data_IF_655030679154
#
_entry.id   IF_655030679154
#
_cell.length_a   1.000
_cell.length_b   1.000
_cell.length_c   1.000
_cell.angle_alpha   90.00
_cell.angle_beta   90.00
_cell.angle_gamma   90.00
#
_symmetry.space_group_name_H-M   'P 1'
#
loop_
_entity.id
_entity.type
_entity.pdbx_description
1 polymer ?
#
# COMPACT_ATOMS: atom_id res chain seq x y z
N UNK A 1 -35.82 30.39 -58.12
CA UNK A 1 -34.49 30.80 -57.95
C UNK A 1 -34.75 31.66 -56.93
N UNK A 2 -35.58 32.33 -56.17
CA UNK A 2 -36.05 33.37 -54.82
C UNK A 2 -36.40 32.51 -53.77
N UNK A 3 -37.03 31.58 -53.55
CA UNK A 3 -37.79 30.43 -52.29
C UNK A 3 -36.47 29.77 -51.54
N UNK A 4 -35.88 29.24 -52.44
CA UNK A 4 -34.78 28.54 -51.75
C UNK A 4 -33.68 29.60 -50.57
N UNK A 5 -33.53 30.35 -51.32
CA UNK A 5 -32.42 31.81 -50.32
C UNK A 5 -33.42 32.43 -49.13
N UNK A 6 -34.60 32.23 -49.10
CA UNK A 6 -35.36 32.62 -47.80
C UNK A 6 -35.46 31.20 -47.13
N UNK A 7 -35.23 30.42 -47.27
CA UNK A 7 -35.17 29.16 -46.35
C UNK A 7 -33.79 28.97 -45.70
N UNK A 8 -32.86 29.07 -46.32
CA UNK A 8 -31.17 29.32 -45.67
C UNK A 8 -31.64 30.38 -44.91
N UNK A 9 -32.01 31.86 -45.23
CA UNK A 9 -31.71 32.69 -44.28
C UNK A 9 -33.20 32.82 -43.12
N UNK A 10 -33.86 32.16 -43.28
CA UNK A 10 -34.86 31.91 -42.19
C UNK A 10 -34.36 30.98 -40.95
N UNK A 11 -33.59 29.91 -41.99
CA UNK A 11 -32.81 28.60 -40.41
C UNK A 11 -32.34 29.28 -39.85
N UNK A 12 -31.18 30.24 -40.46
CA UNK A 12 -29.92 30.76 -39.80
C UNK A 12 -30.75 31.80 -38.91
N UNK A 13 -31.75 32.52 -38.74
CA UNK A 13 -32.31 33.62 -37.87
C UNK A 13 -33.40 32.76 -36.92
N UNK A 14 -33.97 31.37 -36.93
CA UNK A 14 -34.52 30.85 -35.81
C UNK A 14 -33.07 30.21 -35.39
N UNK A 15 -32.23 30.10 -35.78
CA UNK A 15 -31.09 29.33 -34.95
C UNK A 15 -29.86 30.05 -34.09
N UNK A 16 -29.88 31.15 -35.02
CA UNK A 16 -28.90 32.43 -33.93
C UNK A 16 -30.56 32.88 -33.11
N UNK A 17 -31.49 33.09 -32.71
CA UNK A 17 -32.58 33.36 -32.03
C UNK A 17 -32.42 32.16 -30.78
N UNK A 18 -32.58 30.98 -31.24
CA UNK A 18 -32.57 30.07 -30.19
C UNK A 18 -31.52 29.93 -29.55
N UNK A 19 -30.23 29.88 -29.89
CA UNK A 19 -28.70 30.12 -29.22
C UNK A 19 -29.07 31.41 -28.11
N UNK A 20 -29.23 32.56 -28.56
CA UNK A 20 -30.02 33.73 -27.91
C UNK A 20 -30.51 33.41 -26.60
N UNK A 21 -31.51 32.86 -27.34
CA UNK A 21 -32.44 32.39 -25.97
C UNK A 21 -32.15 31.23 -25.10
N UNK A 22 -31.37 30.65 -25.27
CA UNK A 22 -30.52 29.20 -24.37
C UNK A 22 -29.51 30.08 -23.53
N UNK A 23 -28.81 30.89 -23.84
CA UNK A 23 -27.72 31.90 -23.30
C UNK A 23 -28.38 32.78 -22.39
N UNK A 24 -30.10 33.36 -22.52
CA UNK A 24 -30.93 34.14 -21.70
C UNK A 24 -31.23 33.05 -20.65
N UNK A 25 -31.82 31.63 -20.89
CA UNK A 25 -32.20 31.17 -19.92
C UNK A 25 -31.13 30.74 -19.08
N UNK A 26 -29.88 30.56 -19.64
CA UNK A 26 -28.60 29.68 -18.96
C UNK A 26 -27.73 31.38 -18.18
N UNK A 27 -28.48 32.67 -18.50
CA UNK A 27 -27.56 33.80 -17.86
C UNK A 27 -28.79 34.08 -16.68
N UNK A 28 -29.74 33.50 -16.80
CA UNK A 28 -30.98 34.30 -15.19
C UNK A 28 -31.05 33.58 -14.44
N UNK A 29 -30.17 32.41 -14.27
CA UNK A 29 -30.20 31.23 -12.79
C UNK A 29 -28.84 32.00 -11.63
N UNK A 30 -28.88 33.77 -11.51
CA UNK A 30 -27.56 34.10 -10.91
C UNK A 30 -28.24 34.56 -9.82
N UNK A 31 -29.27 34.22 -8.78
CA UNK A 31 -29.59 34.61 -7.75
C UNK A 31 -30.60 33.93 -6.51
N UNK A 32 -29.88 32.95 -5.72
CA UNK A 32 -30.39 32.31 -4.73
C UNK A 32 -29.07 32.00 -3.83
N UNK A 33 -27.70 31.90 -3.13
CA UNK A 33 -27.40 30.93 -1.84
C UNK A 33 -27.87 31.78 -1.13
N UNK A 34 -28.13 31.14 0.26
CA UNK A 34 -27.95 31.79 1.70
C UNK A 34 -26.98 31.78 1.97
N UNK A 35 -27.04 33.20 2.79
CA UNK A 35 -25.65 33.28 3.07
C UNK A 35 -25.25 32.85 4.70
N UNK A 36 -23.66 32.68 4.81
CA UNK A 36 -22.85 32.59 5.91
C UNK A 36 -23.10 31.35 7.11
N UNK A 37 -22.30 30.67 7.31
CA UNK A 37 -21.43 30.11 8.54
C UNK A 37 -20.08 30.65 8.12
N UNK A 38 -19.48 31.84 8.61
CA UNK A 38 -18.33 32.17 8.77
C UNK A 38 -17.08 31.28 9.63
N UNK A 39 -16.57 30.42 9.05
CA UNK A 39 -15.23 30.52 9.71
C UNK A 39 -14.27 31.64 8.78
N UNK A 40 -13.32 32.38 9.93
CA UNK A 40 -12.64 33.18 9.46
C UNK A 40 -11.40 32.25 9.09
N UNK A 41 -11.04 32.24 7.84
CA UNK A 41 -9.96 31.64 7.25
C UNK A 41 -9.14 33.55 6.71
N UNK A 42 -7.64 33.92 7.80
CA UNK A 42 -7.18 34.51 6.96
C UNK A 42 -6.78 34.71 5.73
N UNK A 43 -5.96 35.96 4.67
CA UNK A 43 -6.00 35.44 3.73
C UNK A 43 -4.91 34.08 3.50
N UNK A 44 -4.33 33.95 2.71
CA UNK A 44 -2.93 33.18 2.56
C UNK A 44 -2.16 34.08 2.69
N UNK A 45 -0.96 33.90 3.15
CA UNK A 45 0.27 34.42 3.24
C UNK A 45 0.55 34.75 1.94
N UNK A 46 0.90 35.93 1.48
CA UNK A 46 1.41 36.48 -0.07
C UNK A 46 2.98 35.65 -0.16
N UNK A 47 2.54 34.97 -1.47
CA UNK A 47 3.34 33.94 -1.87
C UNK A 47 4.61 34.19 -1.87
N UNK A 48 5.54 33.33 -0.85
CA UNK A 48 7.24 33.58 -0.86
C UNK A 48 7.77 33.43 -2.08
N UNK A 49 8.37 34.25 -2.78
CA UNK A 49 9.06 34.57 -3.75
C UNK A 49 9.36 33.43 -4.52
N UNK A 50 9.01 32.82 -4.98
CA UNK A 50 9.40 31.46 -5.93
C UNK A 50 10.89 31.39 -5.62
N UNK A 51 11.37 30.21 -4.85
CA UNK A 51 12.60 29.48 -4.14
C UNK A 51 12.98 29.36 -5.80
N UNK A 52 14.08 29.70 -6.09
CA UNK A 52 14.40 29.17 -7.47
C UNK A 52 14.85 27.51 -7.15
N UNK A 53 14.29 27.02 -7.47
CA UNK A 53 14.79 25.47 -7.67
C UNK A 53 15.79 25.42 -8.40
N UNK A 54 17.24 25.18 -7.27
CA UNK A 54 18.70 25.34 -8.08
C UNK A 54 18.69 23.65 -8.89
N UNK A 55 18.43 23.66 -10.54
CA UNK A 55 18.82 22.88 -10.77
C UNK A 55 19.92 22.17 -10.87
N UNK A 56 20.44 21.89 -9.51
CA UNK A 56 21.74 20.73 -9.09
C UNK A 56 20.90 19.35 -9.93
N UNK A 57 20.95 18.76 -10.39
CA UNK A 57 20.75 17.72 -11.45
C UNK A 57 21.09 16.34 -10.33
N UNK A 58 20.63 16.24 -9.28
CA UNK A 58 21.17 15.57 -8.07
C UNK A 58 21.18 14.40 -8.97
N UNK A 59 22.47 14.02 -8.54
CA UNK A 59 22.74 12.30 -9.18
C UNK A 59 21.80 11.37 -8.81
N UNK A 60 21.19 10.57 -9.35
CA UNK A 60 20.90 10.00 -9.57
C UNK A 60 20.88 8.51 -9.43
N UNK A 61 20.72 7.39 -8.94
CA UNK A 61 21.26 5.82 -8.96
C UNK A 61 20.19 4.93 -9.53
N UNK A 62 20.05 4.28 -10.22
CA UNK A 62 19.07 2.96 -10.38
C UNK A 62 19.43 2.13 -9.50
N UNK A 63 18.33 1.54 -9.12
CA UNK A 63 18.19 0.51 -8.03
C UNK A 63 17.27 -0.59 -8.14
N UNK A 64 17.86 -1.97 -7.90
CA UNK A 64 16.90 -3.05 -8.18
C UNK A 64 16.94 -3.62 -6.84
N UNK A 65 15.24 -3.86 -6.40
CA UNK A 65 14.84 -4.24 -4.93
C UNK A 65 15.42 -5.90 -5.10
N UNK A 66 15.83 -6.13 -3.92
CA UNK A 66 16.67 -7.61 -3.73
C UNK A 66 15.76 -8.42 -3.33
N UNK A 67 14.93 -7.83 -1.69
CA UNK A 67 14.39 -8.99 -1.23
C UNK A 67 13.58 -7.65 0.33
N UNK A 68 12.96 -8.60 0.75
CA UNK A 68 12.13 -7.98 2.04
C UNK A 68 12.75 -8.52 3.29
N UNK A 69 13.39 -7.58 3.81
CA UNK A 69 14.41 -8.88 5.29
C UNK A 69 13.28 -8.15 6.69
N UNK A 70 13.96 -8.47 7.79
CA UNK A 70 13.44 -7.77 9.24
C UNK A 70 14.69 -7.03 9.76
N UNK A 71 14.62 -5.63 10.49
CA UNK A 71 15.53 -5.62 11.33
C UNK A 71 15.81 -5.74 12.49
N UNK A 72 16.53 -6.51 13.05
CA UNK A 72 16.56 -7.84 14.21
C UNK A 72 16.87 -6.55 15.16
N UNK A 73 17.26 -5.40 15.05
CA UNK A 73 17.17 -4.93 16.55
C UNK A 73 15.89 -3.98 16.43
N UNK A 74 15.02 -3.28 15.64
CA UNK A 74 13.95 -2.36 15.98
C UNK A 74 12.60 -3.62 15.44
N UNK A 75 13.15 -4.74 15.14
CA UNK A 75 11.77 -5.92 14.55
C UNK A 75 11.08 -5.42 13.44
N UNK A 76 11.82 -4.00 12.90
CA UNK A 76 10.97 -3.38 11.94
C UNK A 76 11.07 -4.32 10.55
N UNK A 77 9.92 -4.05 10.30
CA UNK A 77 10.24 -4.82 7.99
C UNK A 77 11.11 -3.54 7.83
N UNK A 78 12.27 -4.49 6.68
CA UNK A 78 13.20 -3.41 5.86
C UNK A 78 13.57 -3.99 4.57
N UNK A 79 12.95 -3.29 3.31
CA UNK A 79 13.50 -3.34 2.00
C UNK A 79 14.60 -3.32 1.85
N UNK A 80 15.25 -3.82 0.81
CA UNK A 80 16.80 -3.82 0.61
C UNK A 80 16.95 -3.37 -0.72
N UNK A 81 17.19 -2.00 -1.07
CA UNK A 81 17.64 -1.92 -2.39
C UNK A 81 19.28 -1.87 -2.80
N UNK A 82 19.67 -2.28 -3.68
CA UNK A 82 21.31 -2.66 -4.55
C UNK A 82 21.33 -1.56 -5.79
N UNK A 83 22.70 -0.63 -6.08
CA UNK A 83 22.39 -0.10 -6.88
C UNK A 83 23.16 -1.11 -7.78
N UNK A 84 21.95 -1.03 -9.22
CA UNK A 84 22.10 -1.59 -10.17
C UNK A 84 23.23 -1.65 -10.72
N UNK A 85 23.98 -0.69 -10.45
CA UNK A 85 25.65 -0.43 -11.31
C UNK A 85 26.54 -0.14 -9.83
N UNK A 86 26.77 -0.56 -9.17
CA UNK A 86 27.71 -0.58 -8.00
C UNK A 86 27.75 -1.61 -7.19
N UNK A 87 28.42 -1.12 -5.76
CA UNK A 87 28.25 -1.93 -4.55
C UNK A 87 27.30 -1.74 -3.58
N UNK A 88 26.88 0.07 -3.61
CA UNK A 88 25.91 0.45 -2.54
C UNK A 88 24.55 -0.14 -2.22
N UNK A 89 24.03 0.12 -0.94
CA UNK A 89 22.76 -0.71 -0.70
C UNK A 89 22.05 -0.28 0.25
N UNK A 90 20.74 0.04 0.15
CA UNK A 90 19.63 1.22 0.71
C UNK A 90 18.56 0.40 1.70
N UNK A 91 18.62 0.10 2.64
CA UNK A 91 17.81 -0.13 3.68
C UNK A 91 16.58 0.75 3.72
N UNK A 92 15.43 0.39 3.81
CA UNK A 92 14.27 1.35 3.80
C UNK A 92 12.87 0.63 4.65
N UNK A 93 12.35 1.30 5.94
CA UNK A 93 12.16 0.65 6.94
C UNK A 93 10.72 0.77 6.13
N UNK A 94 10.10 -0.18 6.22
CA UNK A 94 8.73 -0.41 5.98
C UNK A 94 7.65 -0.78 7.35
N UNK A 95 6.43 -1.05 7.10
CA UNK A 95 5.35 -1.14 7.42
C UNK A 95 4.90 -2.68 7.50
N UNK A 96 4.35 -3.62 8.11
CA UNK A 96 4.28 -4.98 7.93
C UNK A 96 3.27 -5.27 6.69
N UNK A 97 2.14 -4.35 6.23
CA UNK A 97 1.36 -4.55 5.30
C UNK A 97 1.96 -4.31 4.26
N UNK A 98 2.73 -2.96 4.37
CA UNK A 98 3.34 -2.07 2.70
C UNK A 98 4.27 -3.66 2.56
N UNK A 99 5.33 -4.25 3.21
CA UNK A 99 5.92 -5.24 3.24
C UNK A 99 5.76 -6.10 2.72
N UNK A 100 4.54 -6.72 3.05
CA UNK A 100 3.58 -7.93 2.21
C UNK A 100 3.51 -7.54 0.97
N UNK A 101 2.60 -6.40 0.70
CA UNK A 101 2.40 -5.94 -0.37
C UNK A 101 3.70 -6.19 -1.91
N UNK A 102 4.90 -5.52 -1.37
CA UNK A 102 6.03 -5.59 -2.09
C UNK A 102 6.37 -7.48 -1.82
N UNK A 103 6.72 -7.90 -1.28
CA UNK A 103 6.85 -8.95 -1.39
C UNK A 103 6.39 -10.17 -2.22
N UNK A 104 4.85 -9.64 -2.08
CA UNK A 104 4.02 -10.54 -3.50
C UNK A 104 4.64 -10.42 -4.63
N UNK A 105 4.61 -8.97 -4.82
CA UNK A 105 5.16 -8.97 -6.20
C UNK A 105 6.33 -9.19 -6.77
N UNK A 106 7.24 -8.77 -5.48
CA UNK A 106 8.71 -9.44 -6.12
C UNK A 106 8.31 -11.19 -5.90
N UNK A 107 7.92 -11.51 -5.75
CA UNK A 107 7.64 -13.25 -5.71
C UNK A 107 6.55 -13.85 -7.21
N UNK A 108 6.19 -12.58 -7.32
CA UNK A 108 4.82 -12.53 -8.99
C UNK A 108 3.82 -13.53 -8.57
N UNK A 109 3.29 -13.75 -6.74
CA UNK A 109 2.23 -14.15 -6.64
C UNK A 109 1.23 -13.22 -6.99
N UNK A 110 0.29 -14.05 -7.64
CA UNK A 110 -1.14 -13.30 -7.97
C UNK A 110 -2.21 -13.51 -7.37
N UNK A 111 -3.23 -13.08 -6.92
CA UNK A 111 -4.10 -13.31 -6.21
C UNK A 111 -5.60 -13.46 -7.14
N UNK A 112 -6.53 -14.30 -6.37
CA UNK A 112 -7.72 -14.56 -7.67
C UNK A 112 -8.63 -13.48 -7.68
N UNK A 113 -8.05 -12.22 -6.70
CA UNK A 113 -8.76 -10.87 -6.85
C UNK A 113 -7.79 -10.08 -6.69
N UNK A 114 -8.17 -8.67 -7.63
CA UNK A 114 -6.95 -7.60 -7.52
C UNK A 114 -6.76 -7.24 -6.10
N UNK A 115 -5.48 -7.19 -5.16
CA UNK A 115 -5.53 -6.20 -4.70
C UNK A 115 -5.08 -4.75 -4.45
N UNK A 116 -5.18 -3.47 -3.65
CA UNK A 116 -5.06 -2.35 -3.56
C UNK A 116 -3.65 -1.95 -4.67
N UNK A 117 -2.76 -2.08 -4.85
CA UNK A 117 -2.05 -2.01 -5.91
C UNK A 117 -1.95 -2.33 -7.14
N UNK A 118 -2.62 -3.67 -7.00
CA UNK A 118 -2.85 -4.24 -8.92
C UNK A 118 -4.27 -3.33 -9.40
N UNK A 119 -5.30 -3.31 -8.32
CA UNK A 119 -6.16 -2.22 -8.77
C UNK A 119 -5.67 -0.68 -9.56
N UNK A 120 -4.55 -0.47 -8.40
CA UNK A 120 -4.12 1.31 -8.86
C UNK A 120 -3.22 1.12 -10.09
N UNK A 121 -2.56 -0.07 -10.56
CA UNK A 121 -1.61 0.18 -11.65
C UNK A 121 -2.81 0.05 -12.73
N UNK A 122 -3.89 -1.22 -12.47
CA UNK A 122 -4.97 -1.31 -13.47
C UNK A 122 -5.91 -0.04 -13.76
N UNK A 123 -5.95 0.74 -12.83
CA UNK A 123 -6.77 2.06 -12.61
C UNK A 123 -5.60 3.25 -13.78
N UNK A 124 -4.32 3.56 -13.78
CA UNK A 124 -3.27 3.75 -14.29
C UNK A 124 -3.49 3.52 -15.84
N UNK A 125 -3.64 2.61 -16.01
CA UNK A 125 -3.58 1.86 -17.47
C UNK A 125 -5.14 2.03 -18.05
N UNK A 126 -6.05 2.01 -17.49
CA UNK A 126 -6.89 2.58 -18.15
C UNK A 126 -7.34 3.61 -18.40
N UNK A 127 -6.81 4.56 -17.46
CA UNK A 127 -6.42 6.24 -17.62
C UNK A 127 -5.79 6.80 -18.54
N UNK A 128 -4.99 5.81 -19.44
CA UNK A 128 -3.97 6.07 -20.08
C UNK A 128 -2.65 6.84 -19.51
N UNK A 129 -2.68 6.04 -18.33
CA UNK A 129 -1.09 6.71 -17.85
C UNK A 129 -0.40 5.26 -17.65
N UNK A 130 1.01 5.47 -17.81
CA UNK A 130 2.17 4.93 -17.80
C UNK A 130 3.05 5.60 -16.39
N UNK A 131 3.41 4.65 -15.55
CA UNK A 131 4.04 4.59 -14.49
C UNK A 131 5.94 4.49 -15.23
N UNK A 132 6.44 5.42 -15.16
CA UNK A 132 7.77 5.87 -16.24
C UNK A 132 9.07 5.39 -14.88
N UNK A 133 8.98 5.70 -13.90
CA UNK A 133 10.01 5.74 -12.92
C UNK A 133 9.70 5.98 -11.60
N UNK A 134 10.00 5.68 -10.21
CA UNK A 134 9.91 5.84 -8.86
C UNK A 134 10.85 6.32 -8.52
N UNK A 135 10.82 7.55 -7.31
CA UNK A 135 12.33 7.98 -7.53
C UNK A 135 12.69 8.20 -5.60
N UNK A 136 13.27 7.68 -5.17
CA UNK A 136 13.18 8.17 -3.55
C UNK A 136 14.34 9.22 -3.43
N UNK A 137 14.09 10.55 -3.07
CA UNK A 137 14.65 11.61 -3.76
C UNK A 137 14.95 12.70 -2.36
N UNK A 138 14.51 12.45 -1.08
CA UNK A 138 14.69 12.77 0.50
C UNK A 138 14.00 12.03 1.40
N UNK A 139 15.62 12.48 2.23
CA UNK A 139 15.24 11.51 3.36
C UNK A 139 15.13 12.87 4.62
N UNK A 140 13.78 13.20 5.14
CA UNK A 140 14.17 13.85 6.15
C UNK A 140 13.10 13.54 7.80
N UNK A 141 14.09 13.88 8.40
CA UNK A 141 13.01 13.39 9.99
C UNK A 141 13.51 11.52 10.24
N UNK A 142 14.23 11.20 9.70
CA UNK A 142 13.91 9.75 9.59
C UNK A 142 13.24 8.92 8.38
N UNK A 143 12.02 10.26 7.52
CA UNK A 143 11.49 9.74 6.85
C UNK A 143 11.61 9.70 5.38
N UNK A 144 11.81 8.49 4.36
CA UNK A 144 11.97 8.75 3.47
C UNK A 144 10.47 8.79 2.38
N UNK A 145 11.23 9.85 1.46
CA UNK A 145 9.83 10.51 0.49
C UNK A 145 10.46 10.32 -0.50
N UNK A 146 9.45 9.93 -1.66
CA UNK A 146 9.40 9.86 -2.98
C UNK A 146 8.11 10.37 -4.18
N UNK A 147 8.69 10.21 -5.41
CA UNK A 147 8.23 10.55 -6.52
C UNK A 147 7.57 9.93 -7.13
N UNK A 148 6.59 9.23 -7.77
CA UNK A 148 5.84 8.82 -8.83
C UNK A 148 6.04 10.02 -10.18
N UNK A 149 6.58 9.67 -11.49
CA UNK A 149 6.84 9.93 -12.59
C UNK A 149 5.88 9.75 -13.71
N UNK A 150 4.62 9.90 -13.80
CA UNK A 150 3.81 9.54 -14.44
C UNK A 150 3.95 9.88 -15.92
N UNK A 151 3.47 9.14 -17.64
CA UNK A 151 3.31 9.62 -18.33
C UNK A 151 1.80 9.24 -18.53
N UNK A 152 1.11 10.30 -18.87
CA UNK A 152 -0.30 10.55 -19.52
C UNK A 152 -0.31 10.47 -20.70
N UNK A 153 -1.11 10.32 -21.55
CA UNK A 153 -1.20 10.30 -23.23
C UNK A 153 -1.89 11.66 -23.40
N UNK A 154 -1.57 11.96 -24.14
CA UNK A 154 -2.13 13.85 -24.83
C UNK A 154 -1.59 14.75 -24.18
N UNK A 155 -0.82 14.06 -22.88
CA UNK A 155 0.27 15.06 -22.23
C UNK A 155 1.92 15.15 -22.56
N UNK A 156 2.10 16.41 -22.91
CA UNK A 156 3.58 16.59 -23.13
C UNK A 156 4.35 16.48 -22.13
N UNK A 157 4.02 17.25 -20.76
CA UNK A 157 4.87 16.94 -19.73
C UNK A 157 4.50 15.99 -18.71
N UNK A 158 5.16 15.09 -18.29
CA UNK A 158 5.43 14.08 -17.25
C UNK A 158 4.54 14.79 -16.12
N UNK A 159 3.51 14.14 -14.96
CA UNK A 159 3.24 14.26 -13.89
C UNK A 159 3.87 13.97 -13.02
N UNK A 160 4.22 14.53 -11.83
CA UNK A 160 4.88 14.02 -10.44
C UNK A 160 4.09 13.89 -9.73
N UNK A 161 4.17 12.72 -8.86
CA UNK A 161 3.04 12.82 -8.07
C UNK A 161 3.92 11.89 -6.45
N UNK A 162 3.96 12.83 -5.02
CA UNK A 162 4.19 12.69 -3.75
C UNK A 162 3.81 11.28 -3.72
N UNK A 163 4.67 10.38 -2.94
CA UNK A 163 4.43 8.71 -2.98
C UNK A 163 5.30 8.38 -1.36
N UNK A 164 4.93 7.49 -1.08
CA UNK A 164 5.80 7.04 0.26
C UNK A 164 6.14 5.86 -0.46
N UNK A 165 8.06 5.72 -0.47
CA UNK A 165 8.64 4.93 -1.14
C UNK A 165 8.00 3.58 -1.40
N UNK A 166 7.44 2.82 -0.13
CA UNK A 166 6.80 1.53 -0.09
C UNK A 166 5.92 1.31 -1.18
N UNK A 167 4.65 2.59 -1.61
CA UNK A 167 3.46 2.04 -2.42
C UNK A 167 4.67 2.45 -4.06
N UNK A 168 5.33 3.53 -4.10
CA UNK A 168 6.19 3.43 -5.51
C UNK A 168 6.88 2.08 -5.65
N UNK A 169 7.73 1.29 -4.81
CA UNK A 169 8.12 -0.20 -4.76
C UNK A 169 7.43 -0.80 -5.41
N UNK A 170 5.86 -0.69 -4.79
CA UNK A 170 4.79 -1.68 -4.70
C UNK A 170 4.17 -2.08 -5.84
N UNK A 171 4.56 -0.26 -6.71
CA UNK A 171 3.75 -0.53 -8.26
C UNK A 171 5.10 -0.98 -9.07
N UNK A 172 5.83 -0.36 -8.95
CA UNK A 172 7.37 -0.13 -10.31
C UNK A 172 7.21 -1.82 -10.09
N UNK A 173 7.65 -3.15 -8.95
CA UNK A 173 7.36 -4.57 -9.10
C UNK A 173 6.12 -4.85 -10.19
N UNK A 174 5.09 -3.77 -10.25
CA UNK A 174 4.39 -4.49 -10.87
C UNK A 174 3.80 -4.32 -12.27
N UNK A 175 4.51 -2.58 -12.62
CA UNK A 175 4.13 -1.67 -13.66
C UNK A 175 5.46 -2.30 -14.69
N UNK A 176 6.64 -2.83 -14.14
CA UNK A 176 7.46 -2.90 -14.47
C UNK A 176 8.68 -1.31 -14.57
N UNK A 177 8.28 -0.54 -13.88
CA UNK A 177 8.89 1.23 -13.60
C UNK A 177 10.17 0.56 -12.58
N UNK A 178 11.26 1.62 -13.10
CA UNK A 178 12.11 1.59 -12.80
C UNK A 178 12.35 2.12 -11.60
N UNK A 179 13.26 2.13 -10.32
CA UNK A 179 13.38 2.69 -9.16
C UNK A 179 14.56 3.23 -9.08
N UNK A 180 14.58 4.37 -9.19
CA UNK A 180 15.92 5.29 -8.66
C UNK A 180 15.78 5.82 -7.18
N UNK A 181 16.85 6.01 -6.38
CA UNK A 181 17.50 6.72 -5.47
C UNK A 181 18.60 7.85 -5.70
N UNK A 182 18.48 9.46 -4.99
CA UNK A 182 18.91 10.46 -5.10
C UNK A 182 20.78 9.70 -4.33
N UNK A 183 21.87 10.57 -4.67
CA UNK A 183 22.58 10.41 -4.30
C UNK A 183 22.71 10.49 -3.16
N UNK A 184 22.22 12.13 -2.50
CA UNK A 184 22.28 12.38 -0.82
C UNK A 184 21.52 11.27 0.05
N UNK A 185 20.54 10.59 -0.67
CA UNK A 185 20.11 10.06 0.80
C UNK A 185 20.76 8.05 0.32
N UNK A 186 21.32 7.72 -0.36
CA UNK A 186 22.02 6.88 -0.61
C UNK A 186 23.85 7.26 0.22
N UNK A 187 24.26 8.18 0.54
CA UNK A 187 25.02 8.60 1.41
C UNK A 187 24.62 8.67 2.80
N UNK A 188 23.43 9.12 3.17
CA UNK A 188 22.94 9.29 4.99
C UNK A 188 22.89 7.58 4.73
N UNK A 189 22.96 6.48 4.15
CA UNK A 189 22.62 5.20 4.39
C UNK A 189 23.11 4.52 5.95
N UNK A 190 22.17 4.47 7.11
CA UNK A 190 23.03 3.83 8.23
C UNK A 190 23.56 2.50 7.81
N UNK A 191 24.60 1.56 8.56
CA UNK A 191 24.67 0.41 8.43
C UNK A 191 24.17 -0.13 9.48
N UNK A 192 23.85 -1.56 8.83
CA UNK A 192 22.45 -2.11 9.23
C UNK A 192 22.71 -3.68 9.26
N UNK A 193 22.70 -4.60 10.19
CA UNK A 193 22.44 -6.08 10.38
C UNK A 193 21.31 -6.63 9.79
N UNK A 194 21.49 -6.76 8.51
CA UNK A 194 20.40 -6.97 7.52
C UNK A 194 20.47 -8.88 7.42
N UNK A 195 19.32 -9.31 7.63
CA UNK A 195 19.16 -10.55 7.04
C UNK A 195 17.85 -10.56 6.56
N UNK A 196 18.26 -11.57 5.54
CA UNK A 196 16.99 -11.57 4.58
C UNK A 196 16.33 -12.70 4.86
N UNK A 197 14.71 -11.97 4.67
CA UNK A 197 13.96 -13.66 4.65
C UNK A 197 14.10 -14.56 3.89
N UNK A 198 14.49 -15.35 3.91
CA UNK A 198 15.21 -16.36 3.47
C UNK A 198 13.89 -17.49 4.47
N UNK A 199 14.07 -18.74 3.49
CA UNK A 199 13.17 -19.63 4.11
C UNK A 199 13.52 -20.01 5.37
N UNK A 200 12.90 -19.34 6.64
CA UNK A 200 13.55 -19.75 8.12
C UNK A 200 12.94 -18.81 9.36
N UNK A 201 12.88 -17.73 8.64
CA UNK A 201 12.32 -16.40 9.57
C UNK A 201 10.93 -15.38 9.47
N UNK A 202 10.27 -16.20 8.61
CA UNK A 202 8.74 -15.40 8.11
C UNK A 202 7.89 -15.33 9.46
N UNK A 203 7.36 -13.85 9.45
CA UNK A 203 6.53 -13.47 10.31
C UNK A 203 5.65 -13.10 9.80
N UNK A 204 4.46 -13.86 10.10
CA UNK A 204 2.75 -13.95 9.58
C UNK A 204 1.98 -13.02 10.83
N UNK A 205 1.04 -12.16 10.28
CA UNK A 205 0.09 -12.21 11.38
C UNK A 205 -1.29 -11.93 10.77
N UNK A 206 -2.68 -12.52 11.31
CA UNK A 206 -3.67 -12.60 10.64
C UNK A 206 -4.92 -13.30 11.87
N UNK A 207 -5.87 -13.09 11.43
CA UNK A 207 -7.13 -13.03 12.98
C UNK A 207 -6.72 -12.77 14.05
N UNK A 208 -6.02 -11.55 14.06
CA UNK A 208 -5.36 -11.41 15.71
C UNK A 208 -4.15 -11.90 16.14
N UNK A 209 -3.35 -12.97 15.12
CA UNK A 209 -2.57 -13.81 15.78
C UNK A 209 -1.01 -13.67 15.12
N UNK A 210 -0.07 -13.00 15.74
CA UNK A 210 1.24 -13.26 14.67
C UNK A 210 2.04 -14.61 15.20
N UNK A 211 2.74 -14.87 14.36
CA UNK A 211 3.64 -16.55 14.28
C UNK A 211 4.80 -16.58 13.56
N UNK A 212 5.69 -17.21 14.08
CA UNK A 212 6.93 -17.41 13.68
C UNK A 212 7.33 -18.77 13.33
N UNK A 213 8.48 -19.06 12.53
CA UNK A 213 8.18 -21.03 12.97
C UNK A 213 9.46 -20.95 14.20
N UNK A 214 9.33 -21.87 15.03
CA UNK A 214 10.10 -21.92 16.08
C UNK A 214 11.70 -22.17 15.76
N UNK A 215 12.57 -21.19 16.77
CA UNK A 215 14.25 -21.84 16.37
C UNK A 215 14.48 -22.84 18.15
N UNK A 216 15.87 -23.13 18.04
CA UNK A 216 15.95 -23.97 19.32
C UNK A 216 15.93 -23.18 20.17
N UNK A 217 16.24 -22.03 20.27
CA UNK A 217 16.49 -20.62 21.03
C UNK A 217 14.93 -20.04 21.52
N UNK A 218 14.06 -20.44 20.82
CA UNK A 218 12.59 -20.14 21.22
C UNK A 218 11.98 -21.64 21.81
N UNK A 219 12.58 -22.71 21.91
CA UNK A 219 11.96 -23.98 22.57
C UNK A 219 12.60 -23.79 23.57
N UNK A 220 13.92 -23.75 23.88
CA UNK A 220 14.28 -23.40 25.49
C UNK A 220 13.74 -22.17 25.99
N UNK A 221 13.28 -21.13 25.80
CA UNK A 221 12.90 -20.26 26.22
C UNK A 221 11.34 -20.43 26.69
N UNK A 222 10.32 -21.10 25.93
CA UNK A 222 9.07 -20.70 25.92
C UNK A 222 8.72 -22.69 26.18
N UNK A 223 9.89 -23.20 26.35
CA UNK A 223 9.61 -24.74 27.23
C UNK A 223 8.56 -25.78 25.83
N UNK A 224 8.79 -25.45 24.69
CA UNK A 224 7.90 -25.95 24.08
C UNK A 224 8.66 -27.51 23.28
N UNK A 225 7.81 -28.36 23.26
CA UNK A 225 7.91 -29.78 22.27
C UNK A 225 8.50 -29.48 21.13
N UNK A 226 9.25 -30.90 20.88
CA UNK A 226 9.83 -31.10 19.58
C UNK A 226 8.57 -31.14 18.38
N UNK A 227 7.83 -31.14 18.30
CA UNK A 227 6.41 -31.53 17.66
C UNK A 227 6.47 -30.02 16.27
N UNK A 228 6.55 -30.30 15.10
CA UNK A 228 6.58 -29.82 14.45
C UNK A 228 5.31 -28.30 14.54
N UNK A 229 5.20 -27.14 13.90
CA UNK A 229 4.72 -26.11 14.29
C UNK A 229 4.81 -24.69 14.07
N UNK A 230 4.18 -23.76 14.18
CA UNK A 230 4.50 -22.36 14.20
C UNK A 230 4.19 -22.08 15.17
N UNK A 231 5.17 -21.37 15.81
CA UNK A 231 4.99 -20.43 17.63
C UNK A 231 4.21 -19.29 17.48
N UNK A 232 3.15 -19.12 18.07
CA UNK A 232 2.62 -17.83 18.64
C UNK A 232 3.75 -16.95 19.49
N UNK A 233 3.47 -15.29 18.28
CA UNK A 233 4.45 -14.40 19.91
C UNK A 233 3.75 -13.35 19.88
N UNK A 234 2.54 -12.93 19.55
CA UNK A 234 1.48 -12.11 20.16
C UNK A 234 0.39 -12.41 19.44
N UNK A 235 -1.02 -12.16 20.69
CA UNK A 235 -2.38 -12.72 20.65
C UNK A 235 -2.75 -11.00 20.46
N UNK A 236 -4.30 -10.68 19.86
CA UNK A 236 -4.92 -9.74 19.55
C UNK A 236 -6.37 -9.80 19.83
N UNK A 237 -7.63 -9.18 20.16
CA UNK A 237 -8.93 -9.03 19.65
C UNK A 237 -9.14 -10.75 20.38
N UNK A 238 -9.87 -11.41 18.79
CA UNK A 238 -11.22 -12.61 19.57
C UNK A 238 -9.69 -13.86 20.10
N UNK A 239 -8.72 -13.67 18.86
CA UNK A 239 -7.94 -15.45 19.63
C UNK A 239 -7.34 -14.81 20.91
N UNK A 240 -6.98 -13.52 21.76
CA UNK A 240 -6.58 -13.15 23.12
C UNK A 240 -7.30 -13.26 23.54
N UNK A 241 -8.59 -13.25 23.57
CA UNK A 241 -10.17 -13.53 24.08
C UNK A 241 -10.18 -15.19 24.47
N UNK A 242 -10.36 -15.75 23.69
CA UNK A 242 -10.60 -17.04 23.31
C UNK A 242 -9.38 -17.89 24.40
N UNK A 243 -8.40 -17.19 24.79
CA UNK A 243 -7.28 -17.76 25.57
C UNK A 243 -5.84 -18.32 24.99
N UNK A 244 -5.86 -17.79 23.33
CA UNK A 244 -4.40 -17.95 22.72
C UNK A 244 -3.74 -16.68 23.23
N UNK A 245 -2.01 -17.84 23.54
CA UNK A 245 -1.51 -16.58 24.21
C UNK A 245 -0.16 -16.69 23.55
N UNK A 246 0.71 -16.02 23.83
CA UNK A 246 2.44 -15.58 23.37
C UNK A 246 2.98 -16.97 24.44
N UNK A 247 4.00 -17.70 23.32
CA UNK A 247 4.15 -19.44 23.48
C UNK A 247 3.29 -20.10 23.03
N UNK A 248 2.38 -20.03 22.83
CA UNK A 248 1.25 -21.13 22.32
C UNK A 248 2.07 -21.56 21.22
N UNK A 249 2.21 -22.61 20.92
CA UNK A 249 2.63 -23.84 18.99
C UNK A 249 1.17 -24.55 18.88
N UNK A 250 1.04 -23.40 17.58
CA UNK A 250 0.46 -24.23 16.81
C UNK A 250 0.61 -24.90 15.68
N UNK A 251 0.12 -26.36 16.09
CA UNK A 251 -0.02 -27.40 15.42
C UNK A 251 -0.96 -27.96 14.32
N UNK A 252 -1.89 -27.45 14.42
CA UNK A 252 -2.99 -27.65 13.44
C UNK A 252 -3.98 -25.96 12.97
N UNK A 253 -4.41 -26.13 11.69
CA UNK A 253 -5.60 -25.12 11.49
C UNK A 253 -6.32 -26.15 10.74
N UNK A 254 -7.76 -26.18 11.22
CA UNK A 254 -8.76 -27.48 10.05
C UNK A 254 -8.13 -28.57 10.28
N UNK A 255 -7.64 -28.96 8.63
CA UNK A 255 -7.50 -29.99 8.48
C UNK A 255 -5.62 -30.43 8.11
N UNK A 256 -5.06 -29.09 8.24
CA UNK A 256 -3.79 -28.38 7.52
C UNK A 256 -2.77 -28.17 9.08
N UNK A 257 -1.71 -29.10 9.11
CA UNK A 257 -0.18 -29.19 10.18
C UNK A 257 0.49 -28.36 9.62
N UNK A 258 0.73 -26.75 9.76
CA UNK A 258 1.72 -25.38 9.36
C UNK A 258 2.57 -25.81 9.75
N UNK A 259 3.86 -25.84 9.15
CA UNK A 259 5.23 -25.84 9.97
C UNK A 259 6.01 -24.46 9.91
N UNK A 260 5.20 -24.06 8.75
CA UNK A 260 5.76 -22.20 8.44
C UNK A 260 5.00 -21.48 8.09
N UNK A 261 5.46 -20.35 9.04
CA UNK A 261 4.47 -19.11 8.64
C UNK A 261 3.26 -18.55 7.80
N UNK A 262 3.81 -18.59 6.55
CA UNK A 262 3.23 -19.45 5.08
C UNK A 262 2.27 -20.22 5.17
N UNK A 263 2.26 -21.46 5.56
CA UNK A 263 1.33 -22.66 5.56
C UNK A 263 0.01 -22.36 6.42
N UNK A 264 0.73 -21.40 7.71
CA UNK A 264 0.08 -21.10 8.36
C UNK A 264 -1.39 -20.19 8.20
N UNK A 265 -0.94 -19.47 7.30
CA UNK A 265 -1.76 -18.04 6.41
C UNK A 265 -2.50 -18.75 5.65
N UNK A 266 -1.49 -19.69 4.64
CA UNK A 266 -2.43 -20.49 3.30
C UNK A 266 -3.49 -21.70 4.16
N UNK A 267 -3.37 -22.25 5.35
CA UNK A 267 -4.46 -22.68 6.15
C UNK A 267 -5.42 -21.60 6.48
N UNK A 268 -5.43 -20.50 6.99
CA UNK A 268 -6.62 -19.51 7.21
C UNK A 268 -7.15 -18.89 6.04
N UNK A 269 -6.67 -18.91 5.06
CA UNK A 269 -7.62 -18.57 4.04
C UNK A 269 -7.69 -19.63 2.92
N UNK A 270 -7.25 -20.90 3.09
CA UNK A 270 -8.24 -22.20 2.49
C UNK A 270 -9.24 -22.48 3.47
N UNK A 271 -9.82 -21.86 4.45
CA UNK A 271 -10.82 -22.54 5.43
C UNK A 271 -12.43 -22.48 4.73
N UNK A 272 -12.98 -23.26 4.57
CA UNK A 272 -14.08 -22.92 3.64
C UNK A 272 -15.45 -22.22 4.25
N UNK A 273 -15.43 -22.05 5.75
CA UNK A 273 -16.35 -22.08 6.47
C UNK A 273 -15.63 -20.29 7.37
N UNK A 274 -17.54 -20.02 8.28
CA UNK A 274 -16.98 -18.81 9.02
C UNK A 274 -16.26 -18.70 10.06
N UNK A 275 -15.87 -19.97 10.42
CA UNK A 275 -14.82 -20.89 11.76
C UNK A 275 -14.03 -21.47 11.48
N UNK A 276 -12.91 -21.23 12.32
CA UNK A 276 -11.72 -22.01 11.63
C UNK A 276 -11.37 -22.96 13.49
N UNK A 277 -11.55 -23.97 13.33
CA UNK A 277 -10.50 -25.14 14.19
C UNK A 277 -9.11 -24.75 14.47
N UNK A 278 -8.05 -24.40 15.36
CA UNK A 278 -6.71 -24.18 15.90
C UNK A 278 -6.49 -24.82 16.80
N UNK A 279 -5.58 -25.91 16.86
CA UNK A 279 -5.31 -26.88 17.73
C UNK A 279 -4.00 -26.33 17.95
N UNK A 280 -3.55 -26.33 19.04
CA UNK A 280 -2.28 -25.51 19.71
C UNK A 280 -1.94 -26.29 21.28
N UNK A 281 -0.49 -26.37 21.87
CA UNK A 281 0.08 -26.78 22.53
C UNK A 281 0.78 -25.50 23.26
N UNK A 282 0.24 -25.77 24.34
CA UNK A 282 0.76 -24.97 25.56
C UNK A 282 1.50 -25.93 26.46
N UNK A 283 3.02 -25.33 26.70
CA UNK A 283 4.27 -26.74 26.88
C UNK A 283 3.86 -27.84 27.09
N UNK A 284 3.34 -29.03 27.19
CA UNK A 284 2.98 -30.59 26.85
C UNK A 284 1.32 -30.84 26.15
N UNK A 285 0.63 -29.51 27.15
CA UNK A 285 -1.27 -29.56 27.19
C UNK A 285 -1.30 -29.26 25.45
N UNK A 286 -1.89 -30.49 25.08
CA UNK A 286 -2.71 -29.98 23.98
C UNK A 286 -3.54 -29.26 24.16
N UNK A 287 -4.54 -28.16 23.54
CA UNK A 287 -5.78 -27.48 23.63
C UNK A 287 -6.70 -27.30 22.08
N UNK A 288 -7.46 -26.92 21.63
CA UNK A 288 -8.28 -26.55 20.92
C UNK A 288 -9.15 -25.17 20.94
N UNK A 289 -9.22 -24.54 20.07
CA UNK A 289 -9.71 -23.20 19.61
C UNK A 289 -10.89 -22.92 18.82
N UNK A 290 -11.99 -22.69 18.92
CA UNK A 290 -12.58 -21.79 17.32
C UNK A 290 -12.41 -20.35 17.28
N UNK A 291 -11.71 -20.11 15.83
CA UNK A 291 -11.99 -18.94 15.69
C UNK A 291 -13.14 -18.44 14.58
N UNK A 292 -13.75 -17.15 14.91
CA UNK A 292 -14.67 -16.58 13.81
C UNK A 292 -13.27 -16.06 12.71
N UNK A 293 -13.33 -16.58 11.24
CA UNK A 293 -12.40 -16.35 9.84
C UNK A 293 -13.02 -14.58 9.72
N UNK A 294 -13.94 -14.66 9.85
CA UNK A 294 -14.40 -13.01 9.94
C UNK A 294 -13.87 -11.86 10.64
N UNK A 295 -12.89 -11.48 10.18
CA UNK A 295 -12.45 -10.17 11.14
C UNK A 295 -14.05 -9.21 11.49
N UNK A 296 -13.92 -8.75 12.82
CA UNK A 296 -14.87 -7.96 12.87
C UNK A 296 -14.60 -6.66 11.83
N UNK A 297 -16.00 -6.43 11.03
CA UNK A 297 -16.05 -5.33 10.61
C UNK A 297 -16.31 -4.15 11.73
N UNK A 298 -15.24 -3.19 11.78
CA UNK A 298 -16.03 -2.45 12.76
C UNK A 298 -17.05 -1.39 11.74
N UNK A 299 -18.00 -1.76 13.28
CA UNK A 299 -19.44 -1.06 12.68
C UNK A 299 -19.45 0.28 11.77
N UNK A 300 -19.55 0.20 10.82
CA UNK A 300 -19.61 1.54 10.08
C UNK A 300 -20.37 2.38 10.63
N UNK A 301 -20.20 3.53 10.72
CA UNK A 301 -20.94 4.96 11.26
C UNK A 301 -21.65 4.83 10.26
N UNK A 302 -23.02 5.23 10.59
CA UNK A 302 -24.15 5.19 9.62
C UNK A 302 -23.26 6.54 8.75
N UNK A 303 -23.23 7.06 7.59
CA UNK A 303 -22.95 8.26 6.78
C UNK A 303 -23.67 9.28 7.61
N UNK A 304 -23.38 10.69 8.37
CA UNK A 304 -24.20 11.68 8.90
C UNK A 304 -24.36 12.26 7.28
N UNK A 305 -25.46 11.96 6.78
CA UNK A 305 -25.82 12.49 5.16
C UNK A 305 -25.62 14.07 6.01
N UNK A 306 -24.65 14.70 5.16
CA UNK A 306 -24.29 16.26 5.79
C UNK A 306 -25.17 16.99 4.48
N UNK A 307 -26.23 17.60 5.08
CA UNK A 307 -28.07 17.90 4.80
C UNK A 307 -27.05 19.66 4.28
#
# INVERSE_FOLDING_TARGET
>A
MFLEKFHARLVRRVFLLVLVLAALVLGLNRSRMPQRLLCATEPPPEAAPAAQESENEAAEHEMELVTVGMDMVTRSPVVLLRQAKGNQRLPVWVGILEAQGIMRALQGIQMPRPMTHDLMATLLEELGGTLERVTIDELRDGTYHGKLTLRIEGQDQPRILDTRPSDGMALALRTGAAIYVNDEVLKETPDILFVPLAEGEQVVSTLGITVIRPTEDHREQFDLPETPGVLVIETLGEAQRLGLQRGDLIIQVDDQKPTTPMEFFEAIQAAPGKTIQIRYLRGDQEDELELPAEMPVPPREPRRDIA
#
